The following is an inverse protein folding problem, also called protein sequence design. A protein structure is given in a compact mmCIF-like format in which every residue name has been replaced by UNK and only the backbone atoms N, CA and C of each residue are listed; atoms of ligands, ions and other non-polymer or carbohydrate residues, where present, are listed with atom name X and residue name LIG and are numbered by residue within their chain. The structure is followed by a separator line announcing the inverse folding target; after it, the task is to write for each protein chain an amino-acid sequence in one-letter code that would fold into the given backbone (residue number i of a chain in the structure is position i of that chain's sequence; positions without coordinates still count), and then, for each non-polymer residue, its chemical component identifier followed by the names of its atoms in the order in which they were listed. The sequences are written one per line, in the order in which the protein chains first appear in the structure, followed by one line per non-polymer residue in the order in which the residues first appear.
data_IF_358397683981
#
_entry.id   IF_358397683981
#
_cell.length_a   1.000
_cell.length_b   1.000
_cell.length_c   1.000
_cell.angle_alpha   90.00
_cell.angle_beta   90.00
_cell.angle_gamma   90.00
#
_symmetry.space_group_name_H-M   'P 1'
#
loop_
_entity.id
_entity.type
_entity.pdbx_description
1 polymer ?
#
# COMPACT_ATOMS: atom_id res chain seq x y z
N UNK A 1 40.50 -60.43 -21.34
CA UNK A 1 39.46 -59.99 -21.12
C UNK A 1 38.69 -59.84 -20.40
N UNK A 2 37.88 -58.55 -20.22
CA UNK A 2 36.98 -58.38 -19.27
C UNK A 2 37.02 -57.30 -18.11
N UNK A 3 36.89 -56.09 -18.89
CA UNK A 3 36.25 -54.72 -17.69
C UNK A 3 34.98 -54.79 -17.56
N UNK A 4 35.06 -54.90 -16.85
CA UNK A 4 33.11 -54.56 -16.14
C UNK A 4 32.49 -53.11 -16.21
N UNK A 5 32.26 -52.06 -16.75
CA UNK A 5 31.90 -50.95 -16.40
C UNK A 5 30.47 -51.16 -15.85
N UNK A 6 30.64 -50.55 -14.57
CA UNK A 6 29.27 -49.94 -13.89
C UNK A 6 28.95 -48.86 -14.24
N UNK A 7 28.02 -48.59 -14.53
CA UNK A 7 27.16 -46.95 -15.32
C UNK A 7 26.19 -46.95 -14.11
N UNK A 8 26.12 -46.01 -13.23
CA UNK A 8 25.51 -45.15 -11.86
C UNK A 8 25.10 -44.27 -12.62
N UNK A 9 23.44 -44.90 -12.83
CA UNK A 9 22.58 -43.67 -13.43
C UNK A 9 22.02 -42.82 -11.70
N UNK A 10 22.44 -41.68 -11.51
CA UNK A 10 21.65 -40.45 -11.02
C UNK A 10 20.71 -40.05 -11.60
N UNK A 11 19.46 -40.09 -11.05
CA UNK A 11 18.47 -39.54 -11.68
C UNK A 11 18.16 -38.34 -10.41
N UNK A 12 18.57 -36.92 -10.70
CA UNK A 12 18.07 -36.02 -9.67
C UNK A 12 16.64 -35.39 -10.32
N UNK A 13 15.56 -35.91 -9.15
CA UNK A 13 13.98 -35.52 -9.48
C UNK A 13 13.65 -34.23 -8.74
N UNK A 14 13.98 -33.21 -9.67
CA UNK A 14 13.61 -31.62 -9.26
C UNK A 14 11.98 -31.90 -9.37
N UNK A 15 11.68 -31.55 -7.89
CA UNK A 15 10.04 -31.23 -7.97
C UNK A 15 10.00 -29.42 -7.68
N UNK A 16 9.17 -29.53 -8.83
CA UNK A 16 8.99 -28.27 -9.13
C UNK A 16 7.65 -27.87 -7.95
N UNK A 17 8.39 -26.82 -6.85
CA UNK A 17 7.35 -26.14 -5.83
C UNK A 17 7.05 -25.16 -6.72
N UNK A 18 5.01 -25.31 -7.38
CA UNK A 18 4.55 -24.90 -7.90
C UNK A 18 4.16 -23.25 -6.99
N UNK A 19 4.48 -22.16 -6.78
CA UNK A 19 4.39 -21.40 -5.53
C UNK A 19 2.89 -20.42 -6.66
N UNK A 20 1.50 -20.38 -5.56
CA UNK A 20 0.79 -19.73 -6.01
C UNK A 20 1.26 -18.53 -6.30
N UNK A 21 1.15 -17.46 -7.34
CA UNK A 21 1.09 -16.56 -7.85
C UNK A 21 0.77 -15.40 -6.57
N UNK A 22 1.59 -14.72 -5.92
CA UNK A 22 1.69 -13.56 -4.79
C UNK A 22 1.49 -12.47 -5.65
N UNK A 23 0.33 -11.65 -5.81
CA UNK A 23 0.58 -10.04 -6.47
C UNK A 23 0.74 -9.62 -4.97
N UNK A 24 1.30 -8.38 -4.60
CA UNK A 24 1.48 -7.69 -4.07
C UNK A 24 1.52 -6.11 -4.19
N UNK A 25 0.16 -5.57 -3.51
CA UNK A 25 -0.11 -4.29 -4.10
C UNK A 25 -0.55 -3.33 -2.67
N UNK A 26 0.07 -2.24 -3.20
CA UNK A 26 -0.15 -1.33 -1.87
C UNK A 26 -1.23 -0.55 -2.38
N UNK A 27 -1.78 0.33 -1.95
CA UNK A 27 -3.17 1.07 -1.64
C UNK A 27 -2.50 2.49 -0.84
N UNK A 28 -3.07 3.66 -1.01
CA UNK A 28 -3.50 4.65 -0.20
C UNK A 28 -4.30 4.60 0.67
N UNK A 29 -4.42 5.76 1.69
CA UNK A 29 -5.50 5.65 2.56
C UNK A 29 -6.66 6.53 1.77
N UNK A 30 -7.57 6.03 1.73
CA UNK A 30 -9.04 6.64 0.59
C UNK A 30 -8.64 5.94 -0.82
N UNK A 31 -7.98 5.14 -1.14
CA UNK A 31 -7.60 4.55 -2.34
C UNK A 31 -8.78 3.86 -3.00
N UNK A 32 -9.42 4.02 -4.19
CA UNK A 32 -10.13 3.00 -4.40
C UNK A 32 -9.33 1.86 -5.70
N UNK A 33 -9.64 0.37 -4.96
CA UNK A 33 -8.55 -0.43 -5.26
C UNK A 33 -9.36 -1.53 -6.50
N UNK A 34 -9.04 -1.69 -7.33
CA UNK A 34 -9.59 -2.62 -8.08
C UNK A 34 -9.21 -4.38 -8.45
N UNK A 35 -9.72 -4.97 -7.99
CA UNK A 35 -9.36 -6.31 -8.33
C UNK A 35 -10.35 -7.20 -9.71
N UNK A 36 -9.30 -7.39 -10.23
CA UNK A 36 -10.07 -7.85 -11.41
C UNK A 36 -10.60 -9.72 -11.03
N UNK A 37 -11.54 -9.70 -11.40
CA UNK A 37 -12.74 -10.99 -11.36
C UNK A 37 -13.30 -11.40 -12.73
N UNK A 38 -13.28 -13.29 -12.16
CA UNK A 38 -14.24 -13.61 -13.52
C UNK A 38 -15.76 -13.69 -12.94
N UNK A 39 -16.73 -13.70 -13.93
CA UNK A 39 -18.34 -13.77 -13.42
C UNK A 39 -18.71 -14.77 -12.47
N UNK A 40 -17.70 -16.22 -12.35
CA UNK A 40 -18.10 -17.07 -11.47
C UNK A 40 -16.93 -17.05 -9.90
N UNK A 41 -16.35 -16.05 -10.18
CA UNK A 41 -15.48 -16.30 -9.20
C UNK A 41 -15.36 -15.86 -7.40
N UNK A 42 -15.19 -16.60 -6.76
CA UNK A 42 -15.18 -16.28 -5.56
C UNK A 42 -13.73 -15.72 -4.44
N UNK A 43 -14.23 -14.23 -3.96
CA UNK A 43 -13.08 -13.79 -3.32
C UNK A 43 -13.22 -13.82 -1.90
N UNK A 44 -12.35 -13.73 -0.79
CA UNK A 44 -12.25 -14.23 0.56
C UNK A 44 -11.62 -12.87 0.93
N UNK A 45 -11.83 -12.25 1.82
CA UNK A 45 -10.70 -11.61 2.34
C UNK A 45 -10.48 -12.16 4.02
N UNK A 46 -9.09 -12.35 4.02
CA UNK A 46 -8.20 -12.35 5.55
C UNK A 46 -7.37 -11.35 5.94
N UNK A 47 -8.21 -10.44 7.37
CA UNK A 47 -7.45 -9.56 7.40
C UNK A 47 -6.46 -9.91 8.13
N UNK A 48 -4.94 -8.84 7.64
CA UNK A 48 -3.78 -8.98 8.38
C UNK A 48 -3.85 -9.00 10.17
N UNK A 49 -4.50 -8.44 10.61
CA UNK A 49 -4.72 -8.90 12.27
C UNK A 49 -5.51 -10.03 12.66
N UNK A 50 -6.07 -10.89 11.66
CA UNK A 50 -6.51 -12.42 12.03
C UNK A 50 -6.71 -12.94 10.46
N UNK A 51 -5.55 -13.36 10.25
CA UNK A 51 -5.81 -14.22 9.07
C UNK A 51 -6.03 -15.99 9.27
N UNK A 52 -6.89 -16.15 10.46
CA UNK A 52 -7.68 -17.86 10.58
C UNK A 52 -9.43 -16.62 10.48
N UNK A 53 -9.40 -15.87 10.32
CA UNK A 53 -10.51 -15.34 9.78
C UNK A 53 -10.96 -14.67 8.44
N UNK A 54 -12.38 -15.30 8.18
CA UNK A 54 -12.53 -15.45 6.45
C UNK A 54 -13.87 -14.57 6.10
N UNK A 55 -13.54 -13.52 5.44
CA UNK A 55 -14.99 -12.42 5.23
C UNK A 55 -15.07 -12.96 4.03
N UNK A 56 -15.86 -13.57 3.12
CA UNK A 56 -16.67 -13.74 2.11
C UNK A 56 -17.05 -12.01 1.42
N UNK A 57 -16.08 -11.84 0.48
CA UNK A 57 -16.83 -10.41 -0.50
C UNK A 57 -17.48 -10.75 -1.52
N UNK A 58 -17.09 -11.90 -2.32
CA UNK A 58 -17.78 -12.43 -3.72
C UNK A 58 -17.93 -13.87 -3.84
N UNK A 59 -19.05 -13.89 -4.40
CA UNK A 59 -19.56 -15.71 -4.09
C UNK A 59 -19.94 -15.61 -5.60
N UNK A 60 -19.23 -16.69 -6.24
CA UNK A 60 -20.52 -17.43 -7.38
C UNK A 60 -20.35 -16.23 -8.56
N UNK A 61 -19.75 -14.92 -8.62
CA UNK A 61 -19.83 -14.25 -8.89
C UNK A 61 -20.67 -12.73 -8.22
N UNK A 62 -21.32 -13.35 -7.78
CA UNK A 62 -22.08 -12.53 -6.90
C UNK A 62 -21.76 -11.61 -5.19
N UNK A 63 -21.97 -10.38 -5.08
CA UNK A 63 -21.13 -9.39 -3.72
C UNK A 63 -21.88 -9.78 -2.40
N UNK A 64 -21.19 -10.46 -2.19
CA UNK A 64 -21.81 -10.53 -0.21
C UNK A 64 -21.68 -9.49 1.05
N UNK A 65 -21.01 -8.71 0.16
CA UNK A 65 -20.57 -7.58 1.59
C UNK A 65 -20.84 -6.48 0.68
N UNK A 66 -21.60 -5.82 0.12
CA UNK A 66 -21.91 -4.19 0.21
C UNK A 66 -21.65 -3.26 0.61
N UNK A 67 -21.38 -3.44 1.88
CA UNK A 67 -20.91 -2.43 2.53
C UNK A 67 -19.07 -2.31 2.75
N UNK A 68 -18.57 -2.94 1.74
CA UNK A 68 -16.81 -3.17 1.77
C UNK A 68 -16.50 -3.16 0.51
N UNK A 69 -17.34 -3.32 -0.64
CA UNK A 69 -17.24 -3.67 -2.04
C UNK A 69 -18.20 -3.40 -2.94
N UNK A 70 -18.02 -3.15 -4.04
CA UNK A 70 -18.77 -3.03 -5.60
C UNK A 70 -18.37 -3.79 -6.45
N UNK A 71 -18.81 -4.25 -6.89
CA UNK A 71 -18.82 -4.58 -8.45
C UNK A 71 -19.29 -3.52 -9.03
N UNK A 72 -18.11 -2.67 -10.55
CA UNK A 72 -18.06 -2.30 -11.22
C UNK A 72 -18.70 -2.29 -12.61
N UNK A 73 -19.04 -1.51 -14.12
CA UNK A 73 -19.37 -2.34 -15.09
C UNK A 73 -18.93 -2.75 -15.60
N UNK A 74 -17.32 -3.11 -15.44
CA UNK A 74 -15.82 -4.25 -16.23
C UNK A 74 -16.29 -5.67 -15.59
N UNK A 75 -16.88 -5.46 -14.50
CA UNK A 75 -16.69 -6.63 -13.49
C UNK A 75 -15.87 -6.91 -12.67
N UNK A 76 -14.97 -6.17 -12.18
CA UNK A 76 -13.99 -5.66 -10.75
C UNK A 76 -14.69 -5.86 -9.86
N UNK A 77 -14.33 -6.28 -8.98
CA UNK A 77 -14.27 -6.05 -7.48
C UNK A 77 -13.57 -4.69 -7.15
N UNK A 78 -14.39 -3.75 -6.34
CA UNK A 78 -14.03 -2.03 -6.36
C UNK A 78 -14.04 -2.53 -4.78
N UNK A 79 -13.10 -2.43 -3.92
CA UNK A 79 -12.93 -2.01 -2.81
C UNK A 79 -12.82 -0.13 -2.74
N UNK A 80 -13.55 0.75 -1.97
CA UNK A 80 -13.93 1.86 -2.21
C UNK A 80 -13.27 2.40 -1.05
N UNK A 81 -12.66 3.27 -0.95
CA UNK A 81 -12.06 4.04 0.29
C UNK A 81 -11.26 3.35 1.45
N UNK A 82 -10.54 2.62 0.77
CA UNK A 82 -9.80 1.72 1.72
C UNK A 82 -8.72 2.10 2.53
N UNK A 83 -9.30 1.72 3.75
CA UNK A 83 -8.53 1.85 5.01
C UNK A 83 -7.31 0.97 5.87
N UNK A 84 -6.92 1.33 6.60
CA UNK A 84 -5.63 0.33 7.47
C UNK A 84 -6.25 -1.18 7.76
N UNK A 85 -7.53 -1.18 8.50
CA UNK A 85 -8.60 -2.46 8.17
C UNK A 85 -8.63 -3.48 6.97
N UNK A 86 -8.33 -2.77 6.20
CA UNK A 86 -8.58 -3.71 4.48
C UNK A 86 -7.14 -4.39 4.38
N UNK A 87 -6.12 -4.23 4.96
CA UNK A 87 -5.12 -4.24 4.84
C UNK A 87 -4.93 -6.05 5.32
N UNK A 88 -4.85 -6.63 4.04
CA UNK A 88 -4.60 -8.13 4.13
C UNK A 88 -4.91 -8.93 2.92
N UNK A 89 -4.64 -10.12 2.84
CA UNK A 89 -5.02 -10.96 1.62
C UNK A 89 -6.50 -11.37 1.22
N UNK A 90 -6.46 -11.03 -0.23
CA UNK A 90 -7.75 -11.74 -0.32
C UNK A 90 -7.22 -12.70 -1.75
N UNK A 91 -8.28 -13.50 -1.49
CA UNK A 91 -7.90 -15.18 -2.09
C UNK A 91 -8.86 -14.89 -2.81
N UNK A 92 -8.58 -14.87 -4.52
CA UNK A 92 -9.73 -14.97 -5.61
C UNK A 92 -9.38 -16.00 -6.13
N UNK A 93 -10.90 -17.27 -6.39
CA UNK A 93 -10.51 -18.49 -6.72
C UNK A 93 -11.45 -17.83 -7.93
N UNK A 94 -11.31 -18.79 -8.99
CA UNK A 94 -11.82 -19.05 -10.27
C UNK A 94 -12.55 -20.07 -10.48
N UNK A 95 -13.47 -20.57 -11.06
CA UNK A 95 -14.08 -21.66 -11.99
C UNK A 95 -12.85 -22.69 -12.36
N UNK A 96 -12.01 -22.24 -12.54
CA UNK A 96 -11.09 -22.79 -13.79
C UNK A 96 -9.86 -23.87 -12.84
N UNK A 97 -10.10 -23.63 -11.77
CA UNK A 97 -8.96 -24.16 -10.48
C UNK A 97 -8.04 -23.02 -10.26
N UNK A 98 -7.82 -22.23 -10.87
CA UNK A 98 -6.72 -20.96 -10.79
C UNK A 98 -7.73 -20.82 -9.35
N UNK A 99 -6.57 -20.42 -8.49
CA UNK A 99 -6.35 -19.56 -7.00
C UNK A 99 -5.06 -18.63 -7.12
N UNK A 100 -5.47 -17.09 -7.03
CA UNK A 100 -4.37 -16.32 -6.51
C UNK A 100 -4.52 -15.50 -5.48
N UNK A 101 -3.45 -14.66 -4.92
CA UNK A 101 -3.45 -13.80 -3.85
C UNK A 101 -3.14 -12.56 -3.77
N UNK A 102 -3.74 -11.66 -3.96
CA UNK A 102 -3.52 -10.64 -3.83
C UNK A 102 -3.04 -9.97 -2.43
N UNK A 103 -2.06 -10.04 -1.71
CA UNK A 103 -1.55 -9.01 -0.85
C UNK A 103 -1.51 -7.28 -0.89
N UNK A 104 -3.26 -6.95 0.16
CA UNK A 104 -3.16 -5.69 -0.34
C UNK A 104 -2.34 -4.67 1.01
N UNK A 105 -1.29 -4.19 0.95
CA UNK A 105 -0.87 -2.98 1.93
C UNK A 105 -1.40 -1.64 1.77
N UNK A 106 -2.10 -0.97 2.83
CA UNK A 106 -2.43 0.43 3.20
C UNK A 106 -1.33 1.47 3.77
N UNK A 107 -0.93 2.11 3.16
CA UNK A 107 0.02 3.40 4.03
C UNK A 107 -1.11 4.44 4.08
N UNK A 108 -0.86 4.79 5.87
CA UNK A 108 -1.66 5.91 6.07
C UNK A 108 -0.67 7.26 5.65
N UNK A 109 -1.08 7.43 4.18
CA UNK A 109 -0.97 8.49 4.04
C UNK A 109 -1.42 8.55 2.55
N UNK A 110 -2.14 10.02 1.72
CA UNK A 110 -2.47 9.85 0.70
C UNK A 110 -1.48 10.28 -0.19
N UNK A 111 0.09 9.86 -0.26
CA UNK A 111 0.62 10.34 -1.41
C UNK A 111 1.90 10.04 -0.98
N UNK A 112 3.07 8.81 -1.62
CA UNK A 112 4.65 9.46 -0.98
C UNK A 112 5.15 9.42 -1.91
N UNK A 113 6.12 10.38 -2.29
CA UNK A 113 7.02 10.61 -3.02
C UNK A 113 8.26 10.54 -2.84
N UNK A 114 9.43 9.57 -3.29
CA UNK A 114 10.81 9.96 -3.16
C UNK A 114 11.03 11.19 -3.80
N UNK A 115 11.79 12.16 -3.00
CA UNK A 115 12.59 13.46 -3.82
C UNK A 115 13.57 13.65 -3.29
N UNK A 116 14.69 14.22 -4.13
CA UNK A 116 16.27 14.78 -4.13
C UNK A 116 16.20 15.76 -3.50
N UNK A 117 17.86 15.72 -2.50
CA UNK A 117 17.96 16.60 -1.45
C UNK A 117 18.44 17.41 -2.64
N UNK A 118 17.91 18.84 -1.91
CA UNK A 118 18.40 20.05 -3.12
C UNK A 118 17.46 20.35 -4.17
N UNK A 119 16.08 19.37 -4.44
CA UNK A 119 14.91 19.67 -5.25
C UNK A 119 13.81 20.36 -4.50
N UNK A 120 12.86 20.51 -5.38
CA UNK A 120 11.53 21.40 -4.87
C UNK A 120 10.41 19.75 -4.54
N UNK A 121 9.79 19.73 -3.37
CA UNK A 121 8.62 19.25 -3.37
C UNK A 121 7.15 19.42 -3.43
N UNK A 122 6.46 19.14 -4.22
CA UNK A 122 4.98 19.98 -4.17
C UNK A 122 4.14 19.09 -4.10
N UNK A 123 3.16 19.89 -2.65
CA UNK A 123 2.25 18.75 -2.25
C UNK A 123 0.86 19.65 -3.02
N UNK A 124 -0.06 18.92 -3.75
CA UNK A 124 -0.84 19.66 -4.53
C UNK A 124 -2.13 19.71 -3.07
N UNK A 125 -3.00 20.30 -3.22
CA UNK A 125 -3.98 20.74 -2.77
C UNK A 125 -5.47 20.30 -3.11
N UNK A 126 -5.38 19.97 -4.28
CA UNK A 126 -6.57 19.69 -5.13
C UNK A 126 -7.83 19.61 -4.05
N UNK A 127 -8.35 18.64 -3.14
CA UNK A 127 -9.55 18.76 -2.38
C UNK A 127 -9.48 19.10 -1.02
N UNK A 128 -8.14 20.14 -0.61
CA UNK A 128 -8.50 20.41 0.94
C UNK A 128 -8.91 21.95 0.30
N UNK A 129 -10.11 22.46 1.21
CA UNK A 129 -10.88 23.34 0.91
C UNK A 129 -10.29 24.38 1.99
N UNK A 130 -9.49 25.63 2.27
CA UNK A 130 -9.02 26.41 3.25
C UNK A 130 -10.22 26.51 4.68
N UNK A 131 -9.36 26.83 5.40
CA UNK A 131 -7.56 27.57 6.30
C UNK A 131 -6.85 26.45 6.07
N UNK A 132 -5.73 26.71 5.55
CA UNK A 132 -4.52 25.60 5.38
C UNK A 132 -4.03 25.62 6.65
N UNK A 133 -3.77 24.15 7.58
CA UNK A 133 -2.50 24.29 8.40
C UNK A 133 -1.67 23.11 7.67
N UNK A 134 -0.67 23.18 7.73
CA UNK A 134 0.73 22.24 7.56
C UNK A 134 1.24 21.83 8.72
N UNK A 135 1.34 20.57 8.73
CA UNK A 135 2.03 19.82 10.33
C UNK A 135 3.12 18.91 9.54
N UNK A 136 4.39 18.91 10.24
CA UNK A 136 5.23 17.54 9.50
C UNK A 136 5.55 17.03 10.87
N UNK A 137 5.78 15.42 10.15
CA UNK A 137 5.91 14.67 11.54
C UNK A 137 7.15 13.72 10.92
N UNK A 138 8.51 14.34 11.48
CA UNK A 138 9.60 13.30 10.70
C UNK A 138 10.13 11.81 10.64
N UNK A 139 10.19 11.63 9.52
CA UNK A 139 10.38 9.89 9.79
C UNK A 139 11.54 9.69 10.60
N UNK A 140 11.46 8.47 11.45
CA UNK A 140 12.43 8.09 12.50
C UNK A 140 13.19 6.76 11.23
N UNK A 141 13.74 7.26 10.54
CA UNK A 141 14.53 6.27 10.01
C UNK A 141 15.32 4.97 10.51
N UNK A 142 14.11 4.29 11.19
CA UNK A 142 14.52 2.95 11.57
C UNK A 142 15.24 2.20 10.70
N UNK A 143 16.17 2.20 10.91
CA UNK A 143 17.34 1.04 10.03
C UNK A 143 17.00 -0.11 11.31
N UNK A 144 16.35 -1.21 10.76
CA UNK A 144 16.08 -2.26 11.90
C UNK A 144 14.85 -2.73 12.23
N UNK A 145 13.94 -2.65 12.16
CA UNK A 145 12.64 -3.16 12.81
C UNK A 145 11.87 -4.43 12.52
N UNK A 146 12.44 -5.37 13.66
CA UNK A 146 11.23 -6.29 13.88
C UNK A 146 10.35 -5.53 14.71
N UNK A 147 9.02 -5.29 14.75
CA UNK A 147 8.52 -5.07 16.02
C UNK A 147 8.88 -4.07 17.36
N UNK A 148 8.47 -2.42 17.31
CA UNK A 148 8.51 -2.37 17.98
C UNK A 148 7.70 -1.01 17.70
N UNK A 149 6.43 -1.27 18.37
CA UNK A 149 5.39 0.46 18.53
C UNK A 149 6.14 1.54 19.45
N UNK A 150 7.33 2.13 18.87
CA UNK A 150 7.67 3.29 19.68
C UNK A 150 6.61 4.42 18.78
N UNK A 151 6.00 5.08 19.97
CA UNK A 151 5.20 6.04 20.07
C UNK A 151 5.88 7.14 18.84
N UNK A 152 4.94 7.49 17.98
CA UNK A 152 5.35 8.38 16.83
C UNK A 152 5.61 9.95 17.78
N UNK A 153 6.78 10.23 17.59
CA UNK A 153 6.69 12.45 18.13
C UNK A 153 5.07 12.42 17.61
N UNK A 154 4.84 13.51 18.31
CA UNK A 154 3.75 14.44 17.43
C UNK A 154 4.16 15.38 16.61
N UNK A 155 3.29 15.88 15.86
CA UNK A 155 3.38 16.75 14.49
C UNK A 155 3.96 18.06 15.04
N UNK A 156 5.08 18.26 14.31
CA UNK A 156 4.67 20.15 14.57
C UNK A 156 4.32 21.30 13.37
N UNK A 157 4.14 22.14 13.70
CA UNK A 157 3.31 22.77 12.87
C UNK A 157 4.56 23.79 12.02
N UNK A 158 3.75 23.88 10.83
CA UNK A 158 4.97 24.40 9.95
C UNK A 158 4.66 25.67 9.25
N UNK A 159 3.02 25.47 9.00
CA UNK A 159 2.51 26.68 8.82
C UNK A 159 0.80 26.74 9.13
N UNK A 160 0.58 27.86 9.73
CA UNK A 160 -0.78 28.33 10.28
C UNK A 160 -1.22 29.67 9.32
N UNK A 161 -2.20 28.97 8.99
CA UNK A 161 -2.69 29.51 7.67
C UNK A 161 -2.32 31.10 7.21
N UNK A 162 -1.21 31.86 8.40
CA UNK A 162 -0.27 33.74 7.34
C UNK A 162 0.45 33.09 7.82
N UNK A 163 1.29 32.19 8.77
CA UNK A 163 2.75 32.36 8.39
C UNK A 163 3.47 31.31 8.75
N UNK A 164 4.53 31.07 8.27
CA UNK A 164 5.47 29.69 8.73
C UNK A 164 6.22 30.01 9.43
N UNK A 165 5.69 29.04 10.54
CA UNK A 165 6.51 29.06 11.90
C UNK A 165 7.77 27.97 12.06
N UNK A 166 8.19 27.48 11.31
CA UNK A 166 9.01 26.90 11.53
C UNK A 166 10.82 27.44 10.68
N UNK A 167 11.36 28.19 11.82
CA UNK A 167 12.53 28.64 11.08
C UNK A 167 13.57 27.94 10.05
N UNK A 168 13.49 26.87 10.12
CA UNK A 168 14.65 25.89 8.88
C UNK A 168 13.31 25.77 7.66
N UNK A 169 12.35 26.41 7.68
CA UNK A 169 11.16 26.32 6.42
C UNK A 169 11.14 27.89 6.20
N UNK A 170 11.79 28.88 7.04
CA UNK A 170 11.18 30.13 6.50
C UNK A 170 11.73 30.21 5.18
N UNK A 171 11.30 30.83 4.18
CA UNK A 171 12.06 31.15 2.86
C UNK A 171 11.87 29.83 1.64
N UNK A 172 11.67 28.50 2.48
CA UNK A 172 11.47 27.31 1.82
C UNK A 172 10.01 26.83 1.43
N UNK A 173 9.72 27.09 2.55
CA UNK A 173 8.36 26.83 2.39
C UNK A 173 7.19 27.99 1.93
N UNK A 174 6.56 27.51 0.88
CA UNK A 174 5.49 28.71 0.25
C UNK A 174 4.36 27.95 0.08
N UNK A 175 3.08 28.74 0.52
CA UNK A 175 2.01 27.94 0.66
C UNK A 175 0.74 28.78 -0.34
N UNK A 176 -0.03 28.29 -1.24
CA UNK A 176 -1.20 28.98 -2.06
C UNK A 176 -2.12 28.06 -1.52
N UNK A 177 -3.28 28.47 -1.96
CA UNK A 177 -4.57 28.17 -2.26
C UNK A 177 -4.89 26.26 -2.74
N UNK A 178 -3.51 26.28 -3.61
CA UNK A 178 -3.83 25.70 -4.67
C UNK A 178 -2.45 24.14 -4.41
N UNK A 179 -1.26 24.65 -3.88
CA UNK A 179 -0.27 23.96 -3.33
C UNK A 179 0.49 24.21 -2.38
N UNK A 180 1.05 23.13 -1.55
CA UNK A 180 2.50 23.74 -0.98
C UNK A 180 3.56 23.49 -1.36
N UNK A 181 4.47 24.33 -1.41
CA UNK A 181 6.03 23.97 -1.59
C UNK A 181 7.05 24.29 -1.08
N UNK A 182 7.55 22.82 -0.66
CA UNK A 182 8.66 22.96 -0.06
C UNK A 182 10.20 22.95 -1.24
N UNK A 183 11.05 23.96 -1.19
CA UNK A 183 12.20 24.28 -1.56
C UNK A 183 13.36 23.62 -1.23
N UNK A 184 14.69 22.87 -1.52
CA UNK A 184 15.78 22.76 -1.35
C UNK A 184 15.24 21.84 -0.15
N UNK A 185 14.63 20.87 -0.45
CA UNK A 185 14.68 19.59 -0.23
C UNK A 185 15.81 19.13 1.41
N UNK A 186 15.84 18.94 2.24
CA UNK A 186 16.69 18.78 3.30
C UNK A 186 16.64 17.44 3.52
N UNK A 187 17.82 16.49 4.44
CA UNK A 187 17.48 14.92 5.04
C UNK A 187 16.76 15.35 6.21
N UNK A 188 16.71 16.49 7.00
CA UNK A 188 15.89 16.83 7.46
C UNK A 188 14.11 16.62 7.56
N UNK A 189 14.01 17.24 6.10
CA UNK A 189 12.71 17.13 5.44
C UNK A 189 11.86 15.86 4.94
N UNK A 190 12.91 14.72 5.67
CA UNK A 190 12.67 12.96 5.58
C UNK A 190 10.96 12.86 6.98
N UNK A 191 9.95 12.91 5.67
CA UNK A 191 8.97 12.72 7.03
C UNK A 191 7.30 12.89 6.29
N UNK A 192 6.67 12.81 6.86
CA UNK A 192 4.88 13.43 6.36
C UNK A 192 4.87 14.53 6.74
N UNK A 193 4.46 15.37 5.91
CA UNK A 193 3.90 17.04 5.87
C UNK A 193 2.41 16.45 5.33
#
# INVERSE_FOLDING_TARGET
MRVIGAAVLSAVFCTVVSASPHESRTAFFGEDVHIEVSSESEVVFKPRTNRSYEVPLLRAGSLVNQSKAELNSLGDLVLKDVQEEDEGVYVIRDNRNSSRQLVLVVRDCALEQVVKYGETYVIHLNHVEGPITLEFRPSLVRVNQTDIHTSEPPPVVLYNQTAVLGEDYVGRLSVSDRQVTLHSVRMTDEGSF
#
